data_IF_856121665448
#
_entry.id   IF_856121665448
#
_cell.length_a   1.000
_cell.length_b   1.000
_cell.length_c   1.000
_cell.angle_alpha   90.00
_cell.angle_beta   90.00
_cell.angle_gamma   90.00
#
_symmetry.space_group_name_H-M   'P 1'
#
loop_
_entity.id
_entity.type
_entity.pdbx_description
1 polymer ?
#
# COMPACT_ATOMS: atom_id res chain seq x y z
N UNK A 1 -13.79 3.88 2.79
CA UNK A 1 -12.43 3.10 1.56
C UNK A 1 -11.86 1.86 2.01
N UNK A 2 -11.53 1.07 1.09
CA UNK A 2 -11.02 -0.65 1.49
C UNK A 2 -10.01 -0.28 0.78
N UNK A 3 -9.24 -0.57 1.34
CA UNK A 3 -7.54 -0.94 0.63
C UNK A 3 -7.15 -2.14 1.19
N UNK A 4 -6.95 -3.51 0.19
CA UNK A 4 -6.11 -4.13 0.54
C UNK A 4 -4.80 -4.10 -0.42
N UNK A 5 -3.79 -4.90 0.44
CA UNK A 5 -2.86 -5.21 0.44
C UNK A 5 -2.75 -6.70 0.48
N UNK A 6 -1.08 -6.86 -0.75
CA UNK A 6 -1.09 -8.22 -0.54
C UNK A 6 0.88 -8.44 -0.55
N UNK A 7 1.02 -8.85 -0.06
CA UNK A 7 2.19 -9.25 0.28
C UNK A 7 2.49 -9.55 -1.14
N UNK A 8 4.32 -9.93 -0.97
CA UNK A 8 4.83 -11.00 -2.00
C UNK A 8 4.91 -12.40 -1.51
N UNK A 9 4.36 -12.97 0.05
CA UNK A 9 4.29 -14.47 0.70
C UNK A 9 2.93 -14.78 -0.06
N UNK A 10 1.93 -13.47 -0.70
CA UNK A 10 0.45 -14.05 -0.70
C UNK A 10 0.00 -13.66 0.52
N UNK A 11 0.22 -13.06 1.89
CA UNK A 11 -0.93 -12.37 2.32
C UNK A 11 -1.33 -11.77 2.40
N UNK A 12 -2.64 -11.58 2.61
CA UNK A 12 -3.56 -10.25 2.43
C UNK A 12 -3.81 -9.53 3.22
N UNK A 13 -4.05 -8.42 3.46
CA UNK A 13 -4.42 -7.27 4.91
C UNK A 13 -5.45 -6.93 4.24
N UNK A 14 -6.65 -6.08 4.64
CA UNK A 14 -7.65 -5.33 4.69
C UNK A 14 -7.94 -3.95 5.47
N UNK A 15 -7.30 -2.54 4.98
CA UNK A 15 -7.40 -1.32 6.20
C UNK A 15 -8.82 -0.54 5.25
N UNK A 16 -9.62 -0.27 6.34
CA UNK A 16 -10.44 1.10 5.74
C UNK A 16 -10.05 2.11 6.30
N UNK A 17 -9.85 3.16 5.18
CA UNK A 17 -10.04 4.48 5.72
C UNK A 17 -10.88 5.05 5.08
N UNK A 18 -10.78 6.40 5.66
CA UNK A 18 -12.02 6.90 5.74
C UNK A 18 -12.22 8.14 4.75
N UNK A 19 -10.78 8.73 4.31
CA UNK A 19 -11.30 9.89 2.52
C UNK A 19 -9.81 9.10 1.79
N UNK A 20 -10.08 10.06 0.91
CA UNK A 20 -8.60 9.52 -0.15
C UNK A 20 -7.73 10.20 -0.15
N UNK A 21 -7.36 11.28 1.28
CA UNK A 21 -6.08 11.77 1.52
C UNK A 21 -5.44 10.73 2.63
N UNK A 22 -7.08 10.26 3.52
CA UNK A 22 -6.07 9.46 4.34
C UNK A 22 -5.22 8.09 3.53
N UNK A 23 -5.77 7.47 2.74
CA UNK A 23 -5.36 6.49 1.51
C UNK A 23 -4.16 6.83 0.96
N UNK A 24 -3.85 8.08 0.84
CA UNK A 24 -2.44 8.43 0.23
C UNK A 24 -1.58 8.65 0.91
N UNK A 25 -2.05 9.14 2.09
CA UNK A 25 -1.11 9.47 3.18
C UNK A 25 -0.19 8.41 3.82
N UNK A 26 -1.60 7.11 3.83
CA UNK A 26 -1.13 5.30 4.42
C UNK A 26 -0.21 5.05 3.19
N UNK A 27 -0.52 5.09 2.44
CA UNK A 27 0.31 4.42 0.81
C UNK A 27 1.81 5.21 1.24
N UNK A 28 1.73 6.42 1.01
CA UNK A 28 3.25 7.19 1.59
C UNK A 28 3.85 6.78 3.05
N UNK A 29 3.30 6.68 3.55
CA UNK A 29 3.65 5.61 5.13
C UNK A 29 4.43 4.70 5.14
N UNK A 30 3.19 3.77 4.27
CA UNK A 30 3.74 2.23 4.33
C UNK A 30 5.01 2.38 3.40
N UNK A 31 5.15 2.64 2.36
CA UNK A 31 6.17 2.93 1.61
C UNK A 31 7.43 3.10 2.17
N UNK A 32 7.36 4.10 2.95
CA UNK A 32 8.85 4.39 3.96
C UNK A 32 8.94 3.31 4.85
N UNK A 33 7.91 1.80 5.32
CA UNK A 33 8.58 1.14 5.83
C UNK A 33 9.10 -0.21 5.09
N UNK A 34 8.66 -0.05 4.03
CA UNK A 34 9.33 -1.18 2.99
C UNK A 34 10.63 -0.59 2.51
N UNK A 35 11.26 -1.70 2.76
CA UNK A 35 12.65 -1.97 2.06
C UNK A 35 13.29 -1.49 0.59
N UNK A 36 14.06 -0.99 -0.50
CA UNK A 36 13.86 -0.84 -1.48
C UNK A 36 14.09 -1.98 -2.53
N UNK A 37 14.34 -3.03 -1.99
CA UNK A 37 14.18 -3.99 -2.55
C UNK A 37 12.39 -5.47 -2.30
N UNK A 38 11.70 -4.30 -1.66
CA UNK A 38 10.33 -5.26 -1.16
C UNK A 38 9.39 -3.87 -1.63
N UNK A 39 8.19 -5.55 -2.55
CA UNK A 39 7.57 -4.69 -2.98
C UNK A 39 5.48 -5.29 -2.57
N UNK A 40 4.41 -4.38 -2.42
CA UNK A 40 3.88 -5.18 -2.43
C UNK A 40 2.44 -4.73 -3.46
N UNK A 41 1.56 -5.45 -3.51
CA UNK A 41 0.51 -4.94 -4.20
C UNK A 41 -0.59 -4.61 -3.82
N UNK A 42 -0.97 -3.61 -3.82
CA UNK A 42 -2.14 -2.14 -3.35
C UNK A 42 -3.40 -2.59 -4.52
N UNK A 43 -4.43 -2.48 -3.69
CA UNK A 43 -5.76 -2.51 -4.70
C UNK A 43 -6.33 -1.69 -3.57
N UNK A 44 -7.00 -0.94 -4.46
CA UNK A 44 -8.22 0.28 -3.34
C UNK A 44 -9.94 0.27 -4.66
N UNK A 45 -10.56 0.68 -3.28
CA UNK A 45 -11.82 0.85 -4.19
C UNK A 45 -12.03 2.24 -4.86
N UNK A 46 -11.20 3.23 -4.69
CA UNK A 46 -10.90 4.32 -5.47
C UNK A 46 -10.24 3.62 -6.70
N UNK A 47 -10.59 4.43 -8.06
CA UNK A 47 -9.83 4.83 -9.21
C UNK A 47 -8.53 4.71 -9.48
N UNK A 48 -7.76 4.65 -9.49
CA UNK A 48 -6.19 4.37 -10.09
C UNK A 48 -5.60 4.19 -9.03
N UNK A 49 -5.92 3.55 -8.25
CA UNK A 49 -5.10 3.11 -7.19
C UNK A 49 -4.71 1.44 -7.30
N UNK A 50 -3.94 1.05 -8.37
CA UNK A 50 -4.09 -0.89 -8.41
C UNK A 50 -3.11 -0.88 -8.78
N UNK A 51 -1.80 -1.44 -8.21
CA UNK A 51 -0.60 -1.51 -8.69
C UNK A 51 0.37 -2.06 -7.50
N UNK A 52 1.42 -2.16 -7.99
CA UNK A 52 2.48 -2.74 -6.52
C UNK A 52 3.37 -1.35 -6.19
N UNK A 53 3.66 -1.32 -5.08
CA UNK A 53 3.88 -0.10 -4.36
C UNK A 53 5.92 -0.83 -3.78
N UNK A 54 6.64 -0.24 -4.22
CA UNK A 54 8.12 -0.45 -4.32
C UNK A 54 8.56 0.46 -2.68
N UNK A 55 8.90 -0.39 -1.92
CA UNK A 55 9.57 0.96 -0.75
C UNK A 55 10.83 1.84 -0.92
N UNK A 56 10.68 2.70 0.28
CA UNK A 56 11.68 3.98 -0.16
C UNK A 56 12.92 3.58 0.97
N UNK A 57 12.60 2.61 1.74
CA UNK A 57 13.50 2.79 2.82
C UNK A 57 14.99 2.04 2.60
N UNK A 58 15.96 2.89 3.06
CA UNK A 58 17.59 2.51 2.04
C UNK A 58 18.41 2.00 3.10
N UNK A 59 17.57 1.61 4.59
CA UNK A 59 18.41 1.00 5.33
C UNK A 59 19.30 -0.01 5.34
#
# INVERSE_FOLDING_TARGET
MKVTITSMQGNTRDINLMSKQEVLEFINLYRSTLKTNQRVKVTCDLVGIDGYLQGTNVS
#
